data_IF_715797044433
#
_entry.id   IF_715797044433
#
_cell.length_a   1.000
_cell.length_b   1.000
_cell.length_c   1.000
_cell.angle_alpha   90.00
_cell.angle_beta   90.00
_cell.angle_gamma   90.00
#
_symmetry.space_group_name_H-M   'P 1'
#
loop_
_entity.id
_entity.type
_entity.pdbx_description
1 polymer ?
#
# COMPACT_ATOMS: atom_id res chain seq x y z
N UNK A 1 -7.61 17.91 -4.96
CA UNK A 1 -7.34 16.91 -3.95
C UNK A 1 -8.98 17.38 -2.77
N UNK A 2 -9.42 16.09 -2.14
CA UNK A 2 -10.31 16.06 -1.99
C UNK A 2 -10.31 15.60 -0.26
N UNK A 3 -11.47 16.38 0.76
CA UNK A 3 -11.61 15.97 1.92
C UNK A 3 -11.82 14.96 2.23
N UNK A 4 -10.68 14.24 3.33
CA UNK A 4 -11.43 13.18 3.80
C UNK A 4 -12.87 13.29 5.02
N UNK A 5 -13.87 12.67 4.26
CA UNK A 5 -15.15 12.32 5.16
C UNK A 5 -15.32 11.56 6.38
N UNK A 6 -14.95 10.47 6.09
CA UNK A 6 -14.79 9.49 7.26
C UNK A 6 -14.44 9.71 8.59
N UNK A 7 -15.22 9.38 9.45
CA UNK A 7 -15.32 9.92 10.90
C UNK A 7 -13.95 9.14 11.70
N UNK A 8 -13.15 8.23 11.14
CA UNK A 8 -12.69 7.31 11.85
C UNK A 8 -11.30 7.64 11.84
N UNK A 9 -10.69 8.50 11.11
CA UNK A 9 -9.68 9.20 10.56
C UNK A 9 -9.70 10.60 11.47
N UNK A 10 -10.29 11.48 12.05
CA UNK A 10 -10.68 12.63 12.69
C UNK A 10 -9.48 12.63 13.64
N UNK A 11 -9.57 12.02 14.84
CA UNK A 11 -8.74 12.12 15.40
C UNK A 11 -6.92 12.70 15.50
N UNK A 12 -6.11 12.54 14.76
CA UNK A 12 -5.10 12.76 14.18
C UNK A 12 -4.37 12.88 13.21
N UNK A 13 -4.96 13.78 12.35
CA UNK A 13 -4.26 14.16 11.31
C UNK A 13 -2.59 14.43 11.13
N UNK A 14 -1.79 13.99 10.39
CA UNK A 14 -0.21 14.77 10.86
C UNK A 14 -0.53 15.84 9.52
N UNK A 15 0.49 16.97 10.21
CA UNK A 15 0.72 18.35 8.83
C UNK A 15 1.69 17.69 7.76
N UNK A 16 1.19 18.53 6.76
CA UNK A 16 2.24 18.28 5.22
C UNK A 16 3.59 18.47 5.69
N UNK A 17 3.82 19.72 6.80
CA UNK A 17 5.25 19.97 6.88
C UNK A 17 5.81 19.36 8.22
N UNK A 18 5.37 18.09 8.62
CA UNK A 18 5.71 17.75 9.53
C UNK A 18 7.32 16.76 8.82
N UNK A 19 8.12 16.58 9.58
CA UNK A 19 9.20 16.08 9.06
C UNK A 19 10.21 15.16 10.52
N UNK A 20 10.41 13.90 10.02
CA UNK A 20 11.21 12.85 10.92
C UNK A 20 12.79 13.17 10.82
N UNK A 21 13.64 13.20 11.40
CA UNK A 21 15.41 13.57 11.32
C UNK A 21 15.45 11.98 11.47
N UNK A 22 16.40 11.83 10.18
CA UNK A 22 16.81 10.99 10.18
C UNK A 22 18.18 10.22 11.41
N UNK A 23 18.99 11.58 11.89
CA UNK A 23 19.99 11.36 12.86
C UNK A 23 19.28 12.41 14.03
N UNK A 24 18.64 11.63 14.66
CA UNK A 24 17.91 12.46 16.43
C UNK A 24 19.07 13.66 17.09
N UNK A 25 20.67 12.24 17.26
CA UNK A 25 21.43 13.56 17.83
C UNK A 25 22.19 14.68 17.15
N UNK A 26 22.13 15.59 17.42
CA UNK A 26 23.11 16.52 16.66
C UNK A 26 23.80 17.47 17.92
N UNK A 27 24.58 18.22 16.99
CA UNK A 27 25.70 18.75 18.04
C UNK A 27 25.74 20.56 17.25
N UNK A 28 25.63 21.51 18.07
CA UNK A 28 25.17 23.27 18.08
C UNK A 28 25.71 23.12 16.86
N UNK A 29 26.77 22.95 16.48
CA UNK A 29 27.78 23.34 15.23
C UNK A 29 27.77 22.45 14.02
N UNK A 30 26.98 20.94 14.11
CA UNK A 30 26.87 20.09 12.88
C UNK A 30 25.98 20.37 11.72
N UNK A 31 25.94 20.79 10.75
CA UNK A 31 25.19 20.95 9.70
C UNK A 31 24.21 20.37 9.72
N UNK A 32 22.68 21.22 9.50
CA UNK A 32 21.16 20.86 9.67
C UNK A 32 21.24 19.06 8.36
N UNK A 33 20.84 17.67 9.18
CA UNK A 33 21.12 16.48 8.73
C UNK A 33 19.43 16.47 7.81
N UNK A 34 20.01 15.26 7.29
CA UNK A 34 18.67 14.74 6.38
C UNK A 34 17.34 14.77 6.96
N UNK A 35 16.01 15.13 6.70
CA UNK A 35 15.12 14.64 7.17
C UNK A 35 13.83 13.87 6.38
N UNK A 36 13.15 13.17 6.71
CA UNK A 36 12.01 12.68 5.87
C UNK A 36 10.56 12.59 6.44
N UNK A 37 9.67 12.99 5.17
CA UNK A 37 8.70 13.21 5.69
C UNK A 37 8.04 12.16 6.44
N UNK A 38 7.30 12.89 7.69
CA UNK A 38 6.72 11.79 8.59
C UNK A 38 4.96 11.24 7.97
N UNK A 39 5.16 9.52 8.12
CA UNK A 39 4.10 9.32 7.79
C UNK A 39 2.78 9.38 8.45
N UNK A 40 1.54 9.00 7.82
CA UNK A 40 0.45 9.51 8.63
C UNK A 40 -0.83 9.80 7.58
N UNK A 41 -2.13 9.78 8.38
CA UNK A 41 -3.31 10.23 7.72
C UNK A 41 -3.13 11.98 7.34
N UNK A 42 -3.83 12.16 6.13
CA UNK A 42 -4.30 13.59 5.53
C UNK A 42 -5.45 13.87 5.78
N UNK A 43 -5.90 15.33 5.75
CA UNK A 43 -6.82 15.79 5.64
C UNK A 43 -7.50 16.04 4.34
N UNK A 44 -6.61 15.64 3.27
CA UNK A 44 -6.51 15.66 2.45
C UNK A 44 -6.28 14.34 1.48
N UNK A 45 -6.70 13.75 0.83
CA UNK A 45 -6.29 12.44 -0.32
C UNK A 45 -6.33 13.20 -1.90
N UNK A 46 -5.68 12.51 -2.39
CA UNK A 46 -5.19 12.84 -3.95
C UNK A 46 -6.63 12.21 -5.27
N UNK A 47 -7.15 11.08 -4.49
CA UNK A 47 -8.88 10.81 -5.12
C UNK A 47 -9.72 10.30 -4.12
N UNK A 48 -10.91 10.23 -5.14
CA UNK A 48 -12.34 9.88 -4.23
C UNK A 48 -12.19 8.16 -4.32
N UNK A 49 -13.11 8.58 -3.34
CA UNK A 49 -13.05 6.49 -3.12
C UNK A 49 -13.56 5.56 -4.22
N UNK A 50 -14.53 6.52 -4.73
CA UNK A 50 -15.07 5.58 -6.25
C UNK A 50 -14.30 5.75 -7.14
N UNK A 51 -13.53 6.36 -7.54
CA UNK A 51 -11.99 6.57 -8.32
C UNK A 51 -11.02 5.49 -8.13
N UNK A 52 -11.25 5.33 -6.73
CA UNK A 52 -10.26 4.43 -6.49
C UNK A 52 -9.99 2.76 -7.22
N UNK A 53 -8.89 2.69 -7.56
CA UNK A 53 -8.70 0.60 -7.87
C UNK A 53 -7.03 0.48 -7.20
N UNK A 54 -7.33 0.24 -5.94
CA UNK A 54 -5.98 -0.02 -5.26
C UNK A 54 -5.61 -1.66 -5.75
N UNK A 55 -4.87 -1.81 -5.58
CA UNK A 55 -3.46 -2.52 -5.88
C UNK A 55 -2.46 -3.06 -5.04
N UNK A 56 -2.83 -4.40 -4.51
CA UNK A 56 -1.43 -4.96 -3.66
C UNK A 56 -0.80 -6.06 -4.10
N UNK A 57 0.51 -5.81 -4.60
CA UNK A 57 1.53 -6.72 -4.88
C UNK A 57 2.77 -6.99 -3.62
N UNK A 58 2.57 -8.20 -3.85
CA UNK A 58 3.97 -8.79 -2.84
C UNK A 58 4.70 -9.69 -3.79
N UNK A 59 6.18 -9.18 -2.77
CA UNK A 59 7.48 -9.69 -3.95
C UNK A 59 8.05 -9.92 -2.80
N UNK A 60 9.15 -11.02 -3.14
CA UNK A 60 10.30 -11.63 -2.68
C UNK A 60 10.09 -13.20 -1.78
N UNK A 61 10.61 -13.39 -0.78
CA UNK A 61 10.88 -15.20 -0.34
C UNK A 61 9.82 -14.52 0.92
N UNK A 62 9.88 -15.77 1.83
CA UNK A 62 9.07 -15.64 2.95
C UNK A 62 8.76 -14.92 4.39
N UNK A 63 7.91 -14.14 5.07
CA UNK A 63 8.11 -13.24 5.72
C UNK A 63 6.88 -13.24 7.18
N UNK A 64 6.79 -14.47 8.17
CA UNK A 64 5.98 -14.20 8.96
C UNK A 64 5.42 -12.93 9.13
N UNK A 65 4.11 -12.47 8.66
CA UNK A 65 3.46 -10.46 9.11
C UNK A 65 3.06 -10.56 8.15
N UNK A 66 3.32 -10.54 6.92
CA UNK A 66 2.92 -10.20 5.58
C UNK A 66 0.99 -10.40 5.40
N UNK A 67 0.61 -11.09 5.91
CA UNK A 67 -0.79 -11.63 5.65
C UNK A 67 -1.48 -10.86 6.72
N UNK A 68 -0.82 -10.34 7.61
CA UNK A 68 -1.72 -9.35 8.22
C UNK A 68 -1.38 -7.81 8.19
N UNK A 69 -0.04 -7.48 7.36
CA UNK A 69 -0.04 -6.24 6.79
C UNK A 69 -1.02 -5.74 5.64
N UNK A 70 -1.54 -6.99 5.16
CA UNK A 70 -2.15 -6.48 3.71
C UNK A 70 -3.39 -6.51 4.07
N UNK A 71 -3.82 -7.43 4.89
CA UNK A 71 -5.25 -7.47 6.14
C UNK A 71 -5.72 -6.08 6.59
N UNK A 72 -4.78 -5.72 7.42
CA UNK A 72 -4.90 -4.08 7.57
C UNK A 72 -5.01 -3.03 6.77
N UNK A 73 -4.13 -3.49 5.76
CA UNK A 73 -4.01 -2.48 4.56
C UNK A 73 -5.61 -2.66 3.70
N UNK A 74 -6.01 -3.93 3.17
CA UNK A 74 -7.66 -3.53 2.87
C UNK A 74 -8.37 -3.64 3.52
N UNK A 75 -8.81 -3.74 4.97
CA UNK A 75 -9.72 -3.61 5.95
C UNK A 75 -9.65 -1.89 5.95
N UNK A 76 -7.87 -1.35 6.16
CA UNK A 76 -8.20 0.14 5.96
C UNK A 76 -8.17 1.37 4.63
N UNK A 77 -8.43 0.84 4.01
CA UNK A 77 -9.03 1.31 2.43
C UNK A 77 -10.71 0.80 2.33
N UNK A 78 -10.65 0.00 2.79
CA UNK A 78 -12.61 -0.27 2.97
C UNK A 78 -13.02 0.52 4.10
N UNK A 79 -12.92 0.08 5.15
CA UNK A 79 -13.53 1.09 5.96
C UNK A 79 -13.17 2.84 6.51
N UNK A 80 -11.95 3.05 6.35
CA UNK A 80 -11.38 4.37 6.20
C UNK A 80 -11.62 4.79 5.54
N UNK A 81 -11.43 4.56 3.93
CA UNK A 81 -11.44 5.11 2.89
C UNK A 81 -12.68 4.61 1.38
N UNK A 82 -13.87 4.46 2.43
CA UNK A 82 -14.90 3.70 1.37
C UNK A 82 -14.05 2.88 0.18
N UNK A 83 -13.14 2.65 -0.01
CA UNK A 83 -12.65 1.74 -1.31
C UNK A 83 -13.20 0.53 -1.63
N UNK A 84 -14.37 0.11 -3.08
CA UNK A 84 -14.67 -1.15 -2.72
C UNK A 84 -13.98 -2.16 -3.57
N UNK A 85 -12.92 -1.19 -4.47
CA UNK A 85 -12.21 -2.52 -5.18
C UNK A 85 -10.92 -2.46 -4.73
N UNK A 86 -10.20 -3.95 -4.35
CA UNK A 86 -9.04 -4.19 -3.95
C UNK A 86 -8.28 -4.92 -4.87
N UNK A 87 -7.31 -5.14 -5.44
CA UNK A 87 -6.48 -6.36 -6.43
C UNK A 87 -5.07 -6.40 -5.60
N UNK A 88 -5.41 -8.04 -5.19
CA UNK A 88 -4.24 -8.64 -4.52
C UNK A 88 -3.37 -9.29 -5.61
N UNK A 89 -2.47 -9.10 -6.52
CA UNK A 89 -0.99 -9.81 -7.62
C UNK A 89 -0.20 -10.09 -6.71
N UNK A 90 -0.42 -11.51 -7.02
CA UNK A 90 0.88 -12.49 -6.25
C UNK A 90 1.67 -12.54 -7.36
N UNK A 91 3.04 -12.73 -7.31
CA UNK A 91 4.18 -12.86 -7.64
C UNK A 91 4.45 -14.77 -7.81
N UNK A 92 4.26 -15.13 -8.79
CA UNK A 92 4.55 -16.47 -9.26
C UNK A 92 5.91 -15.99 -9.34
N UNK A 93 6.49 -17.39 -8.11
CA UNK A 93 8.22 -17.28 -8.30
C UNK A 93 8.87 -17.93 -9.43
N UNK A 94 9.79 -17.42 -10.19
CA UNK A 94 10.15 -17.25 -11.50
C UNK A 94 11.01 -19.01 -11.23
N UNK A 95 10.81 -19.81 -10.38
CA UNK A 95 11.08 -21.16 -9.91
C UNK A 95 10.10 -22.55 -10.14
N UNK A 96 8.78 -21.60 -10.68
CA UNK A 96 7.98 -22.45 -10.54
C UNK A 96 7.29 -22.64 -11.80
N UNK A 97 7.37 -21.37 -12.88
CA UNK A 97 6.87 -21.25 -14.31
C UNK A 97 5.08 -20.66 -14.21
N UNK A 98 4.55 -20.53 -13.13
CA UNK A 98 3.37 -20.52 -12.69
C UNK A 98 2.86 -19.12 -13.43
N UNK A 99 2.21 -18.58 -13.77
CA UNK A 99 1.55 -17.23 -14.46
C UNK A 99 0.91 -16.62 -12.76
N UNK A 100 1.61 -14.80 -13.12
CA UNK A 100 1.15 -14.35 -12.50
C UNK A 100 -0.58 -14.46 -11.91
N UNK A 101 -0.64 -14.70 -10.49
CA UNK A 101 -2.36 -14.62 -10.16
C UNK A 101 -2.37 -13.43 -9.61
N UNK A 102 -3.71 -13.16 -9.63
CA UNK A 102 -4.57 -11.62 -9.82
C UNK A 102 -5.70 -12.37 -8.92
N UNK A 103 -5.69 -11.59 -7.55
CA UNK A 103 -7.08 -12.24 -6.99
C UNK A 103 -8.17 -10.59 -6.59
N UNK A 104 -8.86 -10.61 -6.96
CA UNK A 104 -9.87 -9.35 -6.88
C UNK A 104 -10.52 -9.82 -5.17
N UNK A 105 -10.11 -9.06 -4.72
CA UNK A 105 -11.06 -8.83 -3.19
C UNK A 105 -12.16 -7.91 -3.45
N UNK A 106 -13.05 -8.94 -3.34
CA UNK A 106 -14.68 -7.99 -3.25
C UNK A 106 -15.00 -7.87 -1.50
N UNK A 107 -16.11 -6.91 -1.59
CA UNK A 107 -16.33 -6.59 -0.27
C UNK A 107 -16.67 -7.70 0.38
N UNK A 108 -17.55 -9.24 0.12
CA UNK A 108 -17.83 -10.13 0.73
C UNK A 108 -16.81 -10.79 1.25
N UNK A 109 -15.52 -10.50 1.04
CA UNK A 109 -13.99 -11.07 1.12
C UNK A 109 -13.62 -10.59 2.03
N UNK A 110 -13.35 -8.90 2.20
CA UNK A 110 -12.79 -8.69 2.85
C UNK A 110 -12.67 -8.97 4.43
N UNK A 111 -13.58 -9.47 5.47
CA UNK A 111 -13.86 -10.06 6.45
C UNK A 111 -13.23 -11.46 6.83
N UNK A 112 -13.19 -11.94 5.16
CA UNK A 112 -13.02 -13.46 5.54
C UNK A 112 -11.64 -13.57 4.60
N UNK A 113 -10.79 -12.65 4.22
CA UNK A 113 -9.26 -12.73 3.57
C UNK A 113 -8.41 -13.76 4.10
N UNK A 114 -8.55 -14.84 3.34
CA UNK A 114 -8.06 -16.56 3.84
C UNK A 114 -6.82 -16.01 3.94
N UNK A 115 -6.48 -16.67 5.64
CA UNK A 115 -5.33 -16.65 6.42
C UNK A 115 -4.45 -16.87 4.91
N UNK A 116 -5.01 -18.16 3.87
CA UNK A 116 -4.07 -18.94 3.51
C UNK A 116 -3.96 -19.03 1.58
N UNK A 117 -4.88 -17.71 1.34
CA UNK A 117 -5.33 -17.90 -0.04
C UNK A 117 -3.84 -17.11 -0.68
N UNK A 118 -3.42 -16.09 -0.34
CA UNK A 118 -1.51 -16.00 -0.53
C UNK A 118 -1.06 -16.78 0.34
N UNK A 119 -0.09 -18.17 -0.62
CA UNK A 119 0.61 -19.07 -0.26
C UNK A 119 1.75 -18.35 0.62
N UNK A 120 1.85 -18.63 1.73
CA UNK A 120 3.16 -18.39 2.36
C UNK A 120 4.15 -17.13 1.34
N UNK A 121 4.14 -16.18 1.90
CA UNK A 121 5.65 -15.23 2.09
C UNK A 121 6.27 -15.07 0.76
N UNK A 122 5.66 -13.74 1.47
CA UNK A 122 6.38 -12.28 0.66
C UNK A 122 7.67 -11.63 1.66
N UNK A 123 8.85 -10.88 1.17
CA UNK A 123 9.56 -9.91 2.25
C UNK A 123 9.19 -9.00 2.39
N UNK A 124 8.45 -8.75 0.92
CA UNK A 124 8.15 -6.60 0.79
C UNK A 124 6.76 -6.91 0.28
N UNK A 125 6.04 -5.91 0.55
CA UNK A 125 5.07 -5.58 -0.08
C UNK A 125 4.69 -4.17 -0.42
N UNK A 126 4.36 -4.21 -1.86
CA UNK A 126 4.20 -2.73 -2.62
C UNK A 126 2.65 -2.06 -2.73
N UNK A 127 2.23 -1.45 -2.71
CA UNK A 127 1.26 -0.65 -2.52
C UNK A 127 0.87 0.40 -3.59
N UNK A 128 0.43 0.21 -4.76
CA UNK A 128 -0.18 0.84 -5.45
C UNK A 128 -1.42 1.29 -5.79
N UNK A 129 -1.86 2.50 -5.48
CA UNK A 129 -3.46 3.34 -6.04
C UNK A 129 -3.37 3.43 -7.29
N UNK A 130 -4.11 3.28 -8.33
CA UNK A 130 -4.75 3.50 -9.77
C UNK A 130 -5.69 4.24 -9.68
N UNK A 131 -6.16 5.58 -10.73
CA UNK A 131 -7.68 6.14 -11.01
C UNK A 131 -8.33 4.24 -11.69
N UNK A 132 -10.01 4.22 -10.85
CA UNK A 132 -10.51 3.09 -11.28
C UNK A 132 -10.48 3.63 -13.20
N UNK A 133 -10.63 2.54 -14.36
CA UNK A 133 -10.23 2.37 -15.60
C UNK A 133 -8.87 2.85 -15.98
N UNK A 134 -8.03 2.98 -15.55
CA UNK A 134 -6.66 2.72 -15.68
C UNK A 134 -6.62 1.91 -16.29
N UNK A 135 -5.35 1.34 -17.78
CA UNK A 135 -5.61 0.73 -18.32
C UNK A 135 -4.66 -0.51 -17.94
N UNK A 136 -5.39 -2.53 -17.57
CA UNK A 136 -4.52 -3.69 -17.33
C UNK A 136 -3.40 -3.50 -17.34
N UNK A 137 -2.86 -3.32 -18.83
CA UNK A 137 -1.18 -3.36 -18.99
C UNK A 137 -0.51 -1.99 -18.47
N UNK A 138 -1.23 -1.16 -17.98
CA UNK A 138 -0.36 0.29 -17.17
C UNK A 138 -0.75 -0.56 -16.09
N UNK A 139 -1.42 -1.16 -15.47
CA UNK A 139 -1.43 -1.75 -13.86
C UNK A 139 -0.46 -2.18 -13.68
N UNK A 140 -0.57 -3.38 -15.00
CA UNK A 140 0.28 -4.63 -14.94
C UNK A 140 2.17 -3.80 -15.17
N UNK A 141 2.51 -3.31 -15.97
CA UNK A 141 3.60 -3.23 -16.28
C UNK A 141 3.96 -1.60 -14.68
N UNK A 142 3.18 -0.92 -14.49
CA UNK A 142 3.70 0.06 -12.71
C UNK A 142 4.11 -1.60 -11.87
N UNK A 143 3.19 -2.39 -11.73
CA UNK A 143 3.48 -3.59 -10.42
C UNK A 143 4.59 -4.26 -11.13
N UNK A 144 5.28 -4.64 -12.68
CA UNK A 144 6.32 -5.24 -13.03
C UNK A 144 7.31 -4.47 -12.60
N UNK A 145 7.48 -2.98 -12.73
CA UNK A 145 8.36 -2.15 -12.53
C UNK A 145 8.70 -1.78 -11.11
N UNK A 146 7.95 -2.12 -10.30
CA UNK A 146 7.34 -2.26 -9.18
C UNK A 146 8.54 -3.45 -8.60
N UNK A 147 8.47 -4.51 -9.35
CA UNK A 147 9.17 -6.19 -8.85
C UNK A 147 10.40 -5.55 -9.42
N UNK A 148 11.19 -5.02 -10.11
CA UNK A 148 12.49 -4.64 -10.56
C UNK A 148 13.37 -3.92 -9.66
N UNK A 149 12.41 -2.80 -9.48
CA UNK A 149 13.35 -1.53 -8.95
C UNK A 149 13.31 -1.09 -7.23
N UNK A 150 13.28 -2.38 -6.38
CA UNK A 150 13.44 -2.34 -4.46
C UNK A 150 12.97 -0.55 -4.28
N UNK A 151 12.40 0.23 -4.88
CA UNK A 151 12.09 1.49 -4.71
C UNK A 151 10.84 0.91 -3.54
N UNK A 152 10.13 2.03 -2.94
CA UNK A 152 9.20 2.43 -2.04
C UNK A 152 9.49 3.55 -2.01
N UNK A 153 8.15 3.68 -2.55
CA UNK A 153 7.59 5.60 -2.93
C UNK A 153 7.84 5.84 -4.10
#
# INVERSE_FOLDING_TARGET
MHSVHSFCARQYFVNEDDSVTEKIVVHKNSPRGTHFRRAGPRQKVCFESDEVLACIVTCGGLCPGVNTVIRKLVCGLHYMHGVSSVLGIENASPETGEPLTACTWQDHEINNIPRNHFLSGSVDCKFRVHKRGALPSTVLNETLLARENHKIL
#
